data_IF_480473029463
#
_entry.id   IF_480473029463
#
_cell.length_a   1.000
_cell.length_b   1.000
_cell.length_c   1.000
_cell.angle_alpha   90.00
_cell.angle_beta   90.00
_cell.angle_gamma   90.00
#
_symmetry.space_group_name_H-M   'P 1'
#
loop_
_entity.id
_entity.type
_entity.pdbx_description
1 polymer ?
#
# COMPACT_ATOMS: atom_id res chain seq x y z
N UNK A 1 54.74 -49.24 22.87
CA UNK A 1 54.68 -47.82 22.42
C UNK A 1 53.52 -47.40 21.87
N UNK A 2 52.22 -47.91 21.65
CA UNK A 2 50.91 -47.50 21.20
C UNK A 2 50.39 -46.40 22.54
N UNK A 3 50.29 -46.78 23.70
CA UNK A 3 50.25 -45.91 25.07
C UNK A 3 50.75 -44.66 24.56
N UNK A 4 52.18 -44.64 24.49
CA UNK A 4 53.06 -43.29 24.23
C UNK A 4 52.37 -42.12 23.25
N UNK A 5 51.98 -43.11 22.18
CA UNK A 5 51.32 -42.37 20.84
C UNK A 5 50.23 -42.07 21.14
N UNK A 6 49.59 -42.34 21.90
CA UNK A 6 48.27 -42.38 21.86
C UNK A 6 48.18 -40.71 23.29
N UNK A 7 48.77 -41.10 23.83
CA UNK A 7 49.20 -39.64 25.13
C UNK A 7 49.78 -38.67 24.20
N UNK A 8 50.48 -38.39 23.16
CA UNK A 8 50.82 -37.35 21.99
C UNK A 8 49.81 -36.88 21.44
N UNK A 9 48.63 -37.90 20.64
CA UNK A 9 48.11 -37.53 19.42
C UNK A 9 46.68 -36.96 20.80
N UNK A 10 46.51 -37.54 22.10
CA UNK A 10 45.54 -36.59 22.85
C UNK A 10 45.53 -35.28 23.57
N UNK A 11 46.69 -34.85 23.29
CA UNK A 11 47.76 -33.39 23.91
C UNK A 11 47.06 -32.79 22.78
N UNK A 12 47.54 -33.23 21.69
CA UNK A 12 47.78 -32.11 20.28
C UNK A 12 46.53 -31.90 20.16
N UNK A 13 45.21 -32.93 20.43
CA UNK A 13 43.86 -32.82 19.86
C UNK A 13 43.22 -31.78 21.26
N UNK A 14 44.01 -31.66 22.38
CA UNK A 14 43.40 -30.58 23.53
C UNK A 14 43.67 -29.46 23.14
N UNK A 15 45.06 -29.34 22.86
CA UNK A 15 45.74 -28.23 22.39
C UNK A 15 44.71 -27.71 20.92
N UNK A 16 44.17 -28.17 20.35
CA UNK A 16 43.34 -27.78 18.72
C UNK A 16 42.01 -27.28 19.32
N UNK A 17 41.32 -28.49 20.43
CA UNK A 17 40.07 -28.26 21.29
C UNK A 17 40.06 -26.17 22.11
N UNK A 18 40.96 -26.71 22.88
CA UNK A 18 41.94 -25.35 23.57
C UNK A 18 41.59 -24.08 22.68
N UNK A 19 42.35 -24.02 21.44
CA UNK A 19 42.58 -23.11 21.10
C UNK A 19 41.19 -22.57 20.19
N UNK A 20 40.35 -24.04 19.58
CA UNK A 20 39.25 -23.24 18.72
C UNK A 20 38.18 -22.94 19.71
N UNK A 21 38.15 -23.24 21.19
CA UNK A 21 37.25 -22.80 21.52
C UNK A 21 37.88 -21.52 22.27
N UNK A 22 38.88 -20.90 22.44
CA UNK A 22 39.39 -19.83 22.62
C UNK A 22 38.94 -18.53 21.95
N UNK A 23 38.97 -18.78 20.57
CA UNK A 23 38.83 -17.88 19.23
C UNK A 23 36.86 -17.89 19.39
N UNK A 24 36.67 -19.03 19.83
CA UNK A 24 34.74 -18.73 19.67
C UNK A 24 34.52 -17.62 20.88
N UNK A 25 34.97 -17.83 22.12
CA UNK A 25 35.00 -17.38 23.27
C UNK A 25 35.09 -15.50 23.10
N UNK A 26 36.07 -14.92 22.29
CA UNK A 26 36.66 -13.98 21.93
C UNK A 26 35.78 -13.11 21.03
N UNK A 27 35.45 -14.02 19.67
CA UNK A 27 34.30 -13.35 18.50
C UNK A 27 33.62 -12.49 19.00
N UNK A 28 33.32 -11.52 18.25
CA UNK A 28 32.14 -10.72 18.15
C UNK A 28 31.23 -10.69 16.82
N UNK A 29 30.16 -10.94 16.73
CA UNK A 29 29.21 -11.38 16.00
C UNK A 29 29.11 -10.02 15.07
N UNK A 30 29.17 -9.65 13.83
CA UNK A 30 28.84 -8.52 13.34
C UNK A 30 27.48 -7.97 13.16
N UNK A 31 27.34 -5.94 13.67
CA UNK A 31 25.93 -5.87 13.56
C UNK A 31 25.41 -5.48 12.09
N UNK A 32 24.50 -4.75 11.64
CA UNK A 32 23.97 -4.45 10.50
C UNK A 32 23.80 -3.26 11.07
N UNK A 33 25.19 -1.81 10.02
CA UNK A 33 25.29 -0.56 9.93
C UNK A 33 24.97 0.00 9.03
N UNK A 34 24.00 0.67 8.52
CA UNK A 34 23.97 1.19 7.37
C UNK A 34 23.97 2.58 7.30
N UNK A 35 24.64 3.20 6.63
CA UNK A 35 24.42 4.15 5.86
C UNK A 35 23.34 5.56 5.69
N UNK A 36 22.64 6.47 6.45
CA UNK A 36 21.88 6.92 6.27
C UNK A 36 20.77 7.58 7.29
N UNK A 37 19.55 8.40 7.22
CA UNK A 37 19.13 8.64 8.17
C UNK A 37 18.04 8.07 8.52
N UNK A 38 17.42 8.04 9.89
CA UNK A 38 16.34 7.55 10.55
C UNK A 38 15.19 8.34 11.02
N UNK A 39 14.26 7.54 10.41
CA UNK A 39 12.89 8.01 10.23
C UNK A 39 11.63 7.32 11.16
N UNK A 40 11.05 8.22 12.41
CA UNK A 40 10.03 7.38 12.96
C UNK A 40 8.57 7.85 12.78
N UNK A 41 7.72 7.25 12.96
CA UNK A 41 6.21 7.63 12.71
C UNK A 41 6.09 9.21 12.79
N UNK A 42 5.55 9.79 11.76
CA UNK A 42 5.21 10.87 11.47
C UNK A 42 6.33 11.75 10.84
N UNK A 43 7.24 11.79 10.83
CA UNK A 43 8.12 12.34 10.66
C UNK A 43 8.14 12.21 8.93
N UNK A 44 9.21 13.69 8.72
CA UNK A 44 8.80 13.57 7.03
C UNK A 44 10.45 13.89 6.25
N UNK A 45 10.48 13.18 5.49
CA UNK A 45 11.43 12.82 4.66
C UNK A 45 11.34 13.63 3.27
N UNK A 46 12.45 14.21 2.30
CA UNK A 46 12.20 14.74 0.98
C UNK A 46 13.53 14.10 0.40
N UNK A 47 13.03 13.61 -0.80
CA UNK A 47 13.28 12.82 -2.09
C UNK A 47 13.36 13.56 -3.27
N UNK A 48 14.12 14.19 -4.03
CA UNK A 48 14.12 13.93 -5.32
C UNK A 48 12.82 15.29 -5.45
N UNK A 49 12.70 16.09 -4.61
CA UNK A 49 11.77 17.23 -4.15
C UNK A 49 10.28 17.04 -3.74
N UNK A 50 9.97 15.56 -4.19
CA UNK A 50 8.88 15.26 -3.15
C UNK A 50 8.90 14.98 -1.75
N UNK A 51 8.44 15.45 -1.04
CA UNK A 51 7.77 15.24 0.73
C UNK A 51 7.07 14.03 0.97
N UNK A 52 7.66 13.07 1.64
CA UNK A 52 7.13 11.82 2.08
C UNK A 52 7.02 12.00 3.35
N UNK A 53 5.95 10.97 3.91
CA UNK A 53 5.45 11.17 5.74
C UNK A 53 5.52 9.90 5.54
N UNK A 54 6.08 9.17 7.09
CA UNK A 54 6.17 8.09 7.56
C UNK A 54 4.82 7.89 8.43
N UNK A 55 4.36 7.30 7.13
CA UNK A 55 2.58 7.05 7.83
C UNK A 55 2.45 5.71 8.78
N UNK A 56 3.74 4.87 8.70
CA UNK A 56 3.46 3.95 10.12
C UNK A 56 4.91 3.19 9.74
N UNK A 57 5.53 2.48 11.09
CA UNK A 57 6.59 2.25 10.90
C UNK A 57 6.57 0.85 12.27
N UNK A 58 7.03 -0.40 12.47
CA UNK A 58 7.00 -1.54 12.80
C UNK A 58 7.13 -3.45 12.18
N UNK A 59 7.47 -3.75 13.50
CA UNK A 59 7.56 -5.32 12.84
C UNK A 59 8.38 -5.40 11.19
N UNK A 60 9.03 -4.59 11.41
CA UNK A 60 10.34 -4.52 9.78
C UNK A 60 9.23 -4.44 8.79
N UNK A 61 8.39 -3.53 8.60
CA UNK A 61 7.20 -3.20 7.79
C UNK A 61 6.74 -1.71 8.03
N UNK A 62 7.14 -1.31 6.72
CA UNK A 62 6.78 0.69 6.76
C UNK A 62 5.71 1.18 5.55
N UNK A 63 5.16 2.63 5.71
CA UNK A 63 4.49 3.05 4.52
C UNK A 63 4.82 4.41 4.36
N UNK A 64 5.54 4.85 3.68
CA UNK A 64 5.16 6.40 3.15
C UNK A 64 4.55 6.91 2.39
N UNK A 65 3.99 7.91 2.87
CA UNK A 65 2.47 8.40 1.97
C UNK A 65 3.26 9.67 1.76
N UNK A 66 2.96 9.99 0.67
CA UNK A 66 2.92 11.41 -0.42
C UNK A 66 1.63 11.84 -0.53
N UNK A 67 1.57 13.10 -1.21
CA UNK A 67 0.46 14.04 -1.72
C UNK A 67 0.63 14.21 -2.86
N UNK A 68 0.15 13.80 -3.93
CA UNK A 68 -0.27 14.20 -5.20
C UNK A 68 -1.17 15.60 -5.31
N UNK A 69 -0.94 17.02 -5.05
CA UNK A 69 -1.83 17.72 -5.31
C UNK A 69 -2.48 18.01 -6.81
N UNK A 70 -2.29 17.56 -8.10
CA UNK A 70 -2.40 17.57 -9.40
C UNK A 70 -3.14 15.93 -9.97
N UNK A 71 -3.04 15.20 -8.61
CA UNK A 71 -3.79 13.65 -9.31
C UNK A 71 -4.64 13.92 -10.19
N UNK A 72 -4.50 13.50 -11.51
CA UNK A 72 -6.11 13.46 -12.33
C UNK A 72 -7.29 11.77 -11.90
N UNK A 73 -8.01 12.61 -12.17
CA UNK A 73 -9.22 11.96 -12.12
C UNK A 73 -10.08 11.78 -13.04
N UNK A 74 -10.45 10.70 -13.73
CA UNK A 74 -12.22 10.73 -14.70
C UNK A 74 -13.41 10.01 -13.91
N UNK A 75 -14.46 10.74 -14.33
CA UNK A 75 -15.82 9.98 -14.59
C UNK A 75 -16.65 9.83 -15.57
N UNK A 76 -17.20 8.50 -15.61
CA UNK A 76 -18.22 8.26 -16.91
C UNK A 76 -19.72 8.75 -17.08
N UNK A 77 -20.26 9.78 -17.69
CA UNK A 77 -21.80 9.74 -17.41
C UNK A 77 -22.51 9.09 -18.29
N UNK A 78 -23.07 7.95 -18.77
CA UNK A 78 -23.83 7.14 -19.48
C UNK A 78 -25.29 8.29 -19.34
N UNK A 79 -25.16 7.59 -20.69
CA UNK A 79 -26.45 8.49 -21.67
C UNK A 79 -27.88 7.75 -20.75
N UNK A 80 -28.93 8.46 -20.72
CA UNK A 80 -29.88 7.64 -19.83
C UNK A 80 -30.21 7.30 -18.50
N UNK A 81 -28.48 7.70 -17.89
CA UNK A 81 -28.30 7.22 -16.52
C UNK A 81 -28.53 8.24 -15.73
N UNK A 82 -28.95 8.16 -14.18
CA UNK A 82 -29.13 8.75 -13.61
C UNK A 82 -27.48 9.33 -12.48
N UNK A 83 -27.52 10.73 -12.25
CA UNK A 83 -25.89 10.89 -11.52
C UNK A 83 -26.62 11.87 -10.03
N UNK A 84 -25.75 12.55 -9.42
CA UNK A 84 -25.75 13.32 -8.42
C UNK A 84 -25.05 14.48 -8.65
N UNK A 85 -25.58 15.34 -8.65
CA UNK A 85 -25.04 17.25 -8.55
C UNK A 85 -25.71 18.09 -7.59
N UNK A 86 -24.84 18.89 -6.77
CA UNK A 86 -25.27 19.31 -5.76
C UNK A 86 -26.40 18.89 -4.91
N UNK A 87 -26.41 17.39 -4.47
CA UNK A 87 -26.95 16.58 -4.01
C UNK A 87 -28.52 16.67 -4.44
N UNK A 88 -28.72 16.98 -5.84
CA UNK A 88 -29.83 16.96 -7.27
C UNK A 88 -29.64 16.08 -7.38
N UNK A 89 -30.77 14.73 -7.98
CA UNK A 89 -30.92 13.58 -9.24
C UNK A 89 -31.11 14.44 -10.39
N UNK A 90 -30.02 13.93 -11.53
CA UNK A 90 -30.15 14.60 -12.79
C UNK A 90 -30.02 13.18 -13.68
N UNK A 91 -30.78 13.07 -14.90
CA UNK A 91 -30.64 12.66 -15.47
C UNK A 91 -29.54 12.89 -16.69
N UNK A 92 -28.94 12.38 -17.33
CA UNK A 92 -28.24 12.51 -18.49
C UNK A 92 -28.99 12.04 -19.68
N UNK A 93 -28.70 13.22 -20.58
CA UNK A 93 -29.19 12.60 -21.63
C UNK A 93 -28.22 13.40 -22.96
N UNK A 94 -27.89 12.58 -23.86
CA UNK A 94 -26.82 12.89 -24.84
C UNK A 94 -27.96 12.60 -26.14
N UNK A 95 -27.32 13.58 -26.95
CA UNK A 95 -28.35 13.68 -28.38
C UNK A 95 -27.69 12.26 -28.95
N UNK A 96 -28.53 11.63 -30.31
CA UNK A 96 -28.54 10.01 -30.65
C UNK A 96 -28.38 10.46 -31.76
N UNK A 97 -26.89 11.03 -32.05
CA UNK A 97 -25.59 11.56 -33.18
C UNK A 97 -24.43 11.42 -33.06
N UNK A 98 -23.65 11.07 -34.43
CA UNK A 98 -22.28 10.51 -34.89
C UNK A 98 -21.08 11.33 -33.53
N UNK A 99 -21.63 12.98 -33.28
CA UNK A 99 -20.96 13.30 -32.52
C UNK A 99 -21.73 14.82 -31.50
N UNK A 100 -21.94 14.03 -30.68
CA UNK A 100 -23.49 14.80 -29.52
C UNK A 100 -22.98 16.42 -29.76
N UNK A 101 -21.55 16.72 -29.18
CA UNK A 101 -20.75 17.83 -29.00
C UNK A 101 -21.31 18.49 -27.65
N UNK A 102 -22.38 17.77 -26.99
CA UNK A 102 -22.86 18.36 -25.61
C UNK A 102 -23.95 17.76 -24.67
N UNK A 103 -24.07 17.42 -24.28
CA UNK A 103 -25.19 16.54 -23.14
C UNK A 103 -25.90 17.66 -21.92
N UNK A 104 -27.31 17.01 -21.71
CA UNK A 104 -28.09 17.85 -21.27
C UNK A 104 -28.49 17.09 -19.57
N UNK A 105 -27.92 17.56 -18.21
CA UNK A 105 -28.69 17.49 -17.29
C UNK A 105 -29.97 17.81 -17.45
N UNK A 106 -30.83 16.65 -16.96
CA UNK A 106 -32.50 17.18 -16.61
C UNK A 106 -32.73 16.63 -15.19
N UNK A 107 -32.80 17.00 -14.21
CA UNK A 107 -33.68 17.00 -13.03
C UNK A 107 -34.13 15.98 -13.22
N UNK A 108 -34.35 14.98 -12.06
CA UNK A 108 -35.24 13.69 -11.89
C UNK A 108 -36.11 13.95 -10.82
N UNK A 109 -37.60 14.17 -10.35
CA UNK A 109 -38.15 14.32 -9.43
C UNK A 109 -38.69 12.61 -8.65
N UNK A 110 -38.50 12.39 -7.97
CA UNK A 110 -38.93 11.08 -7.19
C UNK A 110 -40.37 11.44 -7.16
N UNK A 111 -41.33 10.25 -6.94
CA UNK A 111 -42.60 10.33 -6.48
C UNK A 111 -42.69 9.72 -5.08
N UNK A 112 -43.48 9.70 -4.15
CA UNK A 112 -43.39 9.21 -2.69
C UNK A 112 -43.96 7.76 -3.27
N UNK A 113 -43.39 7.34 -2.43
CA UNK A 113 -43.94 5.69 -2.23
C UNK A 113 -45.25 5.46 -1.42
N UNK A 114 -45.89 6.42 -1.28
CA UNK A 114 -47.26 6.38 -0.86
C UNK A 114 -48.11 7.11 -2.28
N UNK A 115 -47.29 7.44 -3.54
CA UNK A 115 -48.36 7.56 -4.76
C UNK A 115 -48.36 6.07 -5.53
N UNK A 116 -49.82 5.94 -5.71
CA UNK A 116 -50.02 5.25 -6.51
C UNK A 116 -50.14 5.49 -8.23
N UNK A 117 -49.49 4.73 -8.70
CA UNK A 117 -49.23 4.71 -9.99
C UNK A 117 -50.36 4.15 -10.78
N UNK A 118 -50.98 4.00 -12.12
CA UNK A 118 -51.61 2.99 -13.15
C UNK A 118 -51.04 3.27 -14.23
N UNK A 119 -50.22 2.68 -15.44
CA UNK A 119 -50.27 2.45 -16.74
C UNK A 119 -51.59 2.23 -17.57
N UNK A 120 -51.84 3.40 -18.48
CA UNK A 120 -53.06 3.39 -19.38
C UNK A 120 -52.71 3.59 -20.98
N UNK A 121 -52.90 2.91 -22.16
CA UNK A 121 -52.55 3.48 -23.50
C UNK A 121 -50.80 3.64 -23.24
N UNK A 122 -50.33 3.21 -22.73
CA UNK A 122 -48.77 3.19 -22.48
C UNK A 122 -48.23 4.56 -21.49
N UNK A 123 -48.96 5.44 -21.25
CA UNK A 123 -49.13 6.63 -19.94
C UNK A 123 -49.21 6.14 -18.76
N UNK A 124 -48.54 6.82 -18.15
CA UNK A 124 -48.27 6.51 -16.70
C UNK A 124 -49.01 7.27 -16.01
N UNK A 125 -50.06 7.47 -15.22
CA UNK A 125 -50.75 8.58 -14.48
C UNK A 125 -50.84 8.26 -12.88
N UNK A 126 -50.82 9.01 -11.95
CA UNK A 126 -50.51 9.13 -10.63
C UNK A 126 -52.47 9.24 -10.64
N UNK A 127 -53.11 8.21 -9.32
CA UNK A 127 -54.25 8.24 -9.00
C UNK A 127 -54.43 9.38 -7.86
N UNK A 128 -54.81 10.14 -7.89
CA UNK A 128 -55.47 11.25 -7.11
C UNK A 128 -57.17 10.95 -6.71
N UNK A 129 -56.98 10.88 -5.08
CA UNK A 129 -58.07 10.36 -4.69
C UNK A 129 -58.65 12.06 -4.29
N UNK A 130 -60.26 12.59 -5.00
CA UNK A 130 -60.67 13.92 -4.98
C UNK A 130 -61.95 13.55 -3.55
N UNK A 131 -62.28 14.77 -3.39
CA UNK A 131 -63.19 14.78 -1.84
C UNK A 131 -64.37 14.32 -2.91
N UNK A 132 -65.32 13.26 -2.05
CA UNK A 132 -66.31 12.85 -2.32
C UNK A 132 -66.25 11.06 -2.76
N UNK A 133 -64.84 11.05 -2.67
CA UNK A 133 -64.27 8.72 -3.42
C UNK A 133 -64.75 9.05 -4.67
N UNK A 134 -64.39 10.19 -5.56
CA UNK A 134 -63.80 9.95 -6.70
C UNK A 134 -62.50 9.72 -7.15
N UNK A 135 -62.20 9.00 -7.92
CA UNK A 135 -60.62 8.54 -8.33
C UNK A 135 -60.18 9.39 -9.34
N UNK A 136 -59.27 10.86 -9.62
CA UNK A 136 -59.08 10.99 -10.99
C UNK A 136 -57.99 10.44 -11.25
N UNK A 137 -57.66 10.70 -12.90
CA UNK A 137 -56.03 10.03 -13.27
C UNK A 137 -55.05 11.11 -13.56
N UNK A 138 -54.15 11.74 -13.35
CA UNK A 138 -53.06 12.87 -13.99
C UNK A 138 -51.72 12.09 -13.97
N UNK A 139 -51.48 12.37 -15.53
CA UNK A 139 -50.32 12.37 -16.05
C UNK A 139 -49.41 12.57 -15.09
N UNK A 140 -48.23 11.35 -14.94
CA UNK A 140 -47.29 11.66 -13.78
C UNK A 140 -46.17 12.87 -14.18
N UNK A 141 -46.19 12.98 -15.50
CA UNK A 141 -45.29 14.29 -15.79
C UNK A 141 -46.33 15.56 -16.02
N UNK A 142 -47.45 15.36 -15.58
CA UNK A 142 -47.96 16.94 -15.12
C UNK A 142 -48.23 16.57 -13.48
N UNK A 143 -48.25 15.30 -12.48
CA UNK A 143 -48.56 15.40 -11.22
C UNK A 143 -47.18 16.06 -10.88
N UNK A 144 -46.21 15.88 -11.14
CA UNK A 144 -44.68 15.68 -10.91
C UNK A 144 -44.42 17.60 -11.41
N UNK A 145 -44.98 17.88 -12.02
CA UNK A 145 -44.63 19.16 -12.35
C UNK A 145 -45.50 20.19 -11.43
N UNK A 146 -46.85 19.98 -10.81
CA UNK A 146 -47.84 20.27 -10.00
C UNK A 146 -46.94 20.47 -8.66
N UNK A 147 -46.49 19.28 -8.31
CA UNK A 147 -45.77 18.81 -7.12
C UNK A 147 -44.87 19.87 -6.72
N UNK A 148 -43.71 19.78 -7.79
CA UNK A 148 -41.93 20.21 -7.69
C UNK A 148 -42.24 21.20 -8.48
N UNK A 149 -42.61 21.55 -10.11
CA UNK A 149 -42.18 22.55 -10.56
C UNK A 149 -42.07 22.28 -11.87
N UNK A 150 -41.52 22.81 -12.69
CA UNK A 150 -40.41 22.62 -14.02
C UNK A 150 -39.01 21.84 -13.84
N UNK A 151 -38.81 21.04 -14.13
CA UNK A 151 -37.44 20.11 -13.95
C UNK A 151 -36.13 21.05 -14.44
N UNK A 152 -35.13 21.42 -13.48
CA UNK A 152 -33.77 21.97 -13.49
C UNK A 152 -33.20 21.12 -15.08
N UNK A 153 -32.96 22.38 -15.60
CA UNK A 153 -32.05 21.75 -17.05
C UNK A 153 -30.78 22.68 -16.87
N UNK A 154 -29.55 21.74 -16.95
CA UNK A 154 -28.55 22.44 -17.37
C UNK A 154 -27.81 21.73 -18.43
N UNK A 155 -26.88 22.55 -19.94
CA UNK A 155 -26.46 22.12 -20.70
C UNK A 155 -24.95 22.48 -20.82
N UNK A 156 -23.80 21.00 -20.71
CA UNK A 156 -22.86 20.68 -20.76
C UNK A 156 -22.17 20.89 -22.43
N UNK A 157 -21.18 21.53 -22.97
CA UNK A 157 -20.46 21.28 -24.17
C UNK A 157 -19.08 20.67 -23.63
N UNK A 158 -18.63 19.95 -24.86
CA UNK A 158 -17.24 19.09 -24.47
C UNK A 158 -16.28 20.26 -24.26
N UNK A 159 -15.69 20.51 -23.35
CA UNK A 159 -14.46 21.57 -23.42
C UNK A 159 -14.68 22.33 -22.15
N UNK A 160 -15.96 22.35 -21.76
CA UNK A 160 -16.70 23.42 -20.58
C UNK A 160 -16.35 22.69 -19.44
N UNK A 161 -15.89 23.53 -18.41
CA UNK A 161 -15.99 23.88 -16.92
C UNK A 161 -16.74 23.70 -16.15
N UNK A 162 -17.29 22.84 -15.26
CA UNK A 162 -17.93 23.46 -14.14
C UNK A 162 -17.85 22.82 -12.58
N UNK A 163 -18.18 23.30 -11.38
CA UNK A 163 -18.00 22.58 -10.44
C UNK A 163 -18.61 21.19 -10.30
N UNK A 164 -18.06 20.39 -9.91
CA UNK A 164 -18.90 19.12 -9.46
C UNK A 164 -18.35 18.63 -7.97
N UNK A 165 -18.69 18.55 -6.80
CA UNK A 165 -18.41 17.18 -5.72
C UNK A 165 -17.35 18.33 -5.17
N UNK A 166 -17.45 19.81 -5.40
CA UNK A 166 -16.79 20.39 -4.98
C UNK A 166 -14.96 20.94 -6.18
N UNK A 167 -15.21 19.76 -7.18
CA UNK A 167 -13.80 19.83 -7.90
C UNK A 167 -14.17 21.05 -9.10
N UNK A 168 -13.22 21.33 -10.14
CA UNK A 168 -13.43 22.20 -11.03
C UNK A 168 -13.16 21.02 -12.06
N UNK A 169 -13.82 20.58 -12.76
CA UNK A 169 -14.57 19.34 -13.95
C UNK A 169 -14.91 20.02 -15.11
N UNK A 170 -14.07 19.17 -15.74
CA UNK A 170 -14.03 19.77 -17.33
C UNK A 170 -14.60 18.35 -18.64
N UNK A 171 -15.37 18.87 -18.84
CA UNK A 171 -16.35 17.73 -19.98
C UNK A 171 -15.08 17.69 -21.01
N UNK A 172 -14.66 16.61 -20.99
CA UNK A 172 -13.28 15.58 -21.66
C UNK A 172 -13.61 15.16 -22.63
N UNK A 173 -14.95 14.49 -23.01
CA UNK A 173 -15.02 13.87 -24.66
C UNK A 173 -16.49 13.57 -24.48
N UNK A 174 -17.58 13.69 -25.66
CA UNK A 174 -18.93 13.42 -24.98
C UNK A 174 -19.40 12.52 -26.51
N UNK A 175 -19.63 10.67 -26.26
CA UNK A 175 -20.29 9.96 -27.18
C UNK A 175 -21.54 9.71 -27.53
N UNK A 176 -22.22 9.34 -27.72
CA UNK A 176 -23.40 9.26 -28.17
C UNK A 176 -23.96 8.34 -26.84
N UNK A 177 -23.03 7.59 -26.20
CA UNK A 177 -23.20 6.58 -24.69
C UNK A 177 -22.73 7.36 -23.71
N UNK A 178 -21.79 8.16 -23.69
CA UNK A 178 -21.74 8.90 -22.56
C UNK A 178 -20.33 10.14 -22.58
N UNK A 179 -20.65 10.63 -21.75
CA UNK A 179 -20.13 11.79 -21.68
C UNK A 179 -18.62 11.36 -20.76
N UNK A 180 -17.48 11.50 -20.97
CA UNK A 180 -16.05 11.63 -19.73
C UNK A 180 -15.92 12.64 -18.99
N UNK A 181 -15.87 12.69 -18.30
CA UNK A 181 -15.82 14.05 -16.98
C UNK A 181 -14.35 14.03 -16.66
N UNK A 182 -13.15 15.07 -15.92
CA UNK A 182 -12.24 15.03 -15.69
C UNK A 182 -11.46 15.95 -14.90
N UNK A 183 -11.20 15.82 -13.75
CA UNK A 183 -10.45 17.02 -12.82
C UNK A 183 -9.20 16.52 -12.34
N UNK A 184 -8.68 17.60 -11.69
CA UNK A 184 -7.40 17.54 -10.46
C UNK A 184 -7.65 17.66 -9.21
N UNK A 185 -7.28 17.15 -8.24
CA UNK A 185 -7.47 16.21 -7.53
C UNK A 185 -6.40 16.15 -6.00
N UNK A 186 -6.24 16.59 -4.46
CA UNK A 186 -5.05 15.56 -4.37
C UNK A 186 -5.20 14.41 -3.99
N UNK A 187 -4.22 13.29 -4.15
CA UNK A 187 -4.25 12.24 -3.84
C UNK A 187 -3.16 11.49 -3.42
N UNK A 188 -3.34 11.38 -2.08
CA UNK A 188 -2.23 10.46 -1.02
C UNK A 188 -1.92 9.34 -2.03
N UNK A 189 -0.74 8.96 -2.35
CA UNK A 189 -0.02 8.09 -2.67
C UNK A 189 0.78 7.49 -1.50
N UNK A 190 0.65 6.21 -1.28
CA UNK A 190 1.75 5.05 -0.67
C UNK A 190 2.58 4.50 -1.03
N UNK A 191 3.75 4.49 -0.61
CA UNK A 191 4.89 3.33 -0.89
C UNK A 191 5.08 2.52 0.63
N UNK A 192 5.44 0.92 0.19
CA UNK A 192 5.36 -0.14 1.49
C UNK A 192 7.35 0.01 1.57
N UNK A 193 7.70 0.05 2.68
CA UNK A 193 8.68 -0.60 2.91
C UNK A 193 8.82 -1.91 3.99
N UNK A 194 10.16 -2.35 3.77
CA UNK A 194 9.90 -4.21 4.06
C UNK A 194 11.42 -4.28 4.92
N UNK A 195 11.94 -4.64 5.79
CA UNK A 195 13.01 -5.15 6.21
C UNK A 195 13.67 -5.44 4.82
N UNK A 196 15.31 -5.12 4.65
CA UNK A 196 16.34 -5.04 3.73
C UNK A 196 15.49 -4.86 2.88
N UNK A 197 14.31 -4.62 2.47
CA UNK A 197 13.65 -4.18 1.05
C UNK A 197 14.13 -3.16 0.31
N UNK A 198 14.36 -3.04 -1.47
CA UNK A 198 14.91 -1.84 -2.07
C UNK A 198 13.60 -1.45 -2.12
N UNK A 199 13.56 0.22 -2.08
CA UNK A 199 12.54 1.37 -2.26
C UNK A 199 12.92 2.21 -3.42
N UNK A 200 11.92 2.44 -4.10
CA UNK A 200 12.55 3.99 -5.25
C UNK A 200 11.49 4.88 -4.88
N UNK A 201 12.27 5.97 -4.81
CA UNK A 201 11.40 7.46 -3.77
C UNK A 201 11.61 8.44 -4.90
N UNK A 202 11.17 9.60 -5.07
CA UNK A 202 10.74 10.37 -6.41
C UNK A 202 10.11 10.24 -7.66
N UNK A 203 10.27 10.67 -8.63
CA UNK A 203 9.23 10.59 -9.84
C UNK A 203 9.72 9.24 -10.35
N UNK A 204 8.06 8.96 -11.35
CA UNK A 204 8.61 7.42 -11.73
C UNK A 204 9.41 6.92 -12.69
N UNK A 205 10.25 8.03 -13.44
CA UNK A 205 11.50 8.07 -14.57
C UNK A 205 12.56 8.83 -13.53
N UNK A 206 13.48 7.81 -12.66
CA UNK A 206 14.61 8.46 -12.45
C UNK A 206 14.54 8.69 -10.70
N UNK A 207 13.81 8.16 -9.46
CA UNK A 207 13.58 7.90 -8.00
C UNK A 207 15.00 7.47 -7.83
N UNK A 208 15.59 8.10 -6.68
CA UNK A 208 16.41 7.45 -5.98
C UNK A 208 16.31 6.36 -4.99
N UNK A 209 16.87 5.18 -5.21
CA UNK A 209 16.50 3.25 -4.76
C UNK A 209 17.21 3.54 -3.12
N UNK A 210 16.13 3.11 -2.27
CA UNK A 210 16.97 2.80 -1.07
C UNK A 210 16.67 1.55 -0.76
N UNK A 211 17.58 0.83 0.36
CA UNK A 211 17.06 -0.05 0.87
C UNK A 211 16.66 0.55 2.89
N UNK A 212 15.54 -0.16 2.98
CA UNK A 212 15.02 -0.06 4.50
C UNK A 212 15.26 -1.01 5.65
N UNK A 213 16.08 -0.60 6.46
CA UNK A 213 15.98 -1.13 8.22
C UNK A 213 15.79 -0.88 8.95
N UNK A 214 14.71 -1.80 9.76
CA UNK A 214 13.83 -1.35 10.74
C UNK A 214 14.81 -1.33 12.16
N UNK A 215 14.87 -1.13 12.93
CA UNK A 215 15.54 -0.88 14.55
C UNK A 215 14.61 -0.54 15.76
N UNK A 216 14.92 -0.89 16.83
CA UNK A 216 14.35 -0.06 18.07
C UNK A 216 15.22 0.75 18.69
N UNK A 217 14.91 1.95 18.57
CA UNK A 217 15.53 3.18 19.31
C UNK A 217 15.02 3.41 20.73
N UNK A 218 15.31 3.68 21.76
CA UNK A 218 15.30 4.26 22.98
C UNK A 218 15.10 5.83 23.16
N UNK A 219 13.68 6.53 23.15
CA UNK A 219 13.56 7.83 22.89
C UNK A 219 12.40 8.19 24.44
N UNK A 220 13.22 8.73 25.16
CA UNK A 220 12.42 9.45 26.24
C UNK A 220 12.42 8.34 27.33
N UNK A 221 12.56 6.94 27.25
CA UNK A 221 12.58 5.60 28.00
C UNK A 221 11.84 4.75 27.26
N UNK A 222 10.97 5.29 26.40
CA UNK A 222 10.23 4.07 25.23
C UNK A 222 10.89 3.94 24.15
N UNK A 223 10.81 2.24 24.17
CA UNK A 223 11.08 1.46 22.85
C UNK A 223 10.08 2.89 21.53
N UNK A 224 11.03 2.95 20.46
CA UNK A 224 10.18 3.27 19.09
C UNK A 224 11.07 2.80 18.21
N UNK A 225 10.23 2.42 17.50
CA UNK A 225 10.43 1.46 16.10
C UNK A 225 10.99 2.37 15.29
N UNK A 226 11.92 2.85 14.60
CA UNK A 226 12.43 3.77 13.60
C UNK A 226 12.54 2.80 11.88
N UNK A 227 12.69 4.02 11.00
CA UNK A 227 12.99 3.34 9.65
C UNK A 227 14.64 3.85 9.40
N UNK A 228 15.33 3.63 9.31
CA UNK A 228 16.40 3.85 8.67
C UNK A 228 16.43 3.60 7.29
N UNK A 229 16.76 4.41 6.28
CA UNK A 229 16.65 4.71 4.87
C UNK A 229 18.01 4.56 4.23
N UNK A 230 18.88 3.42 3.69
CA UNK A 230 20.23 4.10 3.19
C UNK A 230 20.22 4.41 2.06
N UNK A 231 20.88 4.79 1.36
CA UNK A 231 21.11 5.23 -0.45
C UNK A 231 21.73 4.21 -0.97
N UNK A 232 22.41 3.51 -0.63
CA UNK A 232 22.95 1.76 -0.36
C UNK A 232 22.24 0.68 -0.61
N UNK A 233 21.33 0.47 -2.01
CA UNK A 233 20.78 -0.56 -1.63
C UNK A 233 21.41 -2.23 -1.27
N UNK A 234 22.74 -2.14 -1.75
CA UNK A 234 23.86 -3.48 -1.27
C UNK A 234 23.67 -3.65 -0.03
N UNK A 235 24.07 -2.79 0.74
CA UNK A 235 24.82 -2.59 1.81
C UNK A 235 24.09 -3.49 3.08
N UNK A 236 23.12 -3.58 2.81
CA UNK A 236 21.89 -4.64 4.05
C UNK A 236 22.48 -5.88 3.54
N UNK A 237 22.27 -6.27 2.20
CA UNK A 237 22.64 -7.86 1.93
C UNK A 237 24.09 -8.37 2.00
N UNK A 238 25.26 -7.01 1.58
CA UNK A 238 26.40 -7.85 1.84
C UNK A 238 26.82 -7.57 3.69
N UNK A 239 25.88 -6.98 4.37
CA UNK A 239 26.35 -7.02 6.04
C UNK A 239 25.41 -8.52 6.48
N UNK A 240 24.55 -8.75 5.54
CA UNK A 240 23.63 -10.07 6.19
C UNK A 240 24.36 -11.45 5.78
N UNK A 241 25.00 -11.43 4.47
CA UNK A 241 25.94 -12.31 4.15
C UNK A 241 27.63 -12.35 5.10
N UNK A 242 27.84 -10.96 5.67
CA UNK A 242 28.97 -11.24 6.77
C UNK A 242 28.78 -11.79 7.64
N UNK A 243 27.38 -11.38 8.45
CA UNK A 243 26.80 -12.35 9.55
C UNK A 243 26.99 -13.82 9.39
N UNK A 244 26.00 -14.52 8.31
CA UNK A 244 26.18 -15.43 7.93
C UNK A 244 27.40 -16.22 7.68
N UNK A 245 28.03 -15.44 7.01
CA UNK A 245 29.52 -15.87 6.93
C UNK A 245 30.36 -15.54 8.26
N UNK A 246 30.12 -15.11 9.07
CA UNK A 246 30.72 -15.23 10.39
C UNK A 246 30.20 -16.80 10.95
N UNK A 247 28.79 -16.77 11.39
CA UNK A 247 27.93 -17.64 11.67
C UNK A 247 28.58 -19.04 11.42
N UNK A 248 28.51 -19.57 10.00
CA UNK A 248 29.23 -20.67 9.43
C UNK A 248 30.65 -21.27 10.22
N UNK A 249 31.36 -19.25 10.50
CA UNK A 249 32.38 -19.94 10.84
C UNK A 249 32.86 -20.71 12.41
N UNK A 250 31.62 -20.17 12.72
CA UNK A 250 31.44 -20.26 14.36
C UNK A 250 30.99 -21.72 14.46
N UNK A 251 30.41 -22.15 13.56
CA UNK A 251 29.82 -23.80 13.51
C UNK A 251 30.87 -24.63 13.24
N UNK A 252 31.55 -24.01 12.53
CA UNK A 252 33.16 -25.25 11.71
C UNK A 252 33.96 -24.57 13.22
N UNK A 253 34.23 -23.99 13.69
CA UNK A 253 34.97 -24.42 15.25
C UNK A 253 34.52 -25.11 16.40
N UNK A 254 32.74 -24.83 16.17
CA UNK A 254 32.52 -25.56 17.44
C UNK A 254 32.65 -27.28 16.88
N UNK A 255 32.50 -27.34 15.49
CA UNK A 255 32.74 -28.91 14.97
C UNK A 255 34.25 -29.38 15.43
N UNK A 256 35.01 -28.25 14.86
CA UNK A 256 36.64 -28.88 15.85
C UNK A 256 36.62 -29.30 17.08
N UNK A 257 36.19 -28.43 18.10
CA UNK A 257 36.60 -28.22 19.03
C UNK A 257 35.43 -29.54 19.81
N UNK A 258 34.31 -29.81 19.20
CA UNK A 258 33.58 -30.90 19.74
C UNK A 258 34.32 -32.54 19.13
N UNK A 259 35.25 -32.51 17.58
CA UNK A 259 35.53 -33.80 17.22
C UNK A 259 36.93 -33.79 17.96
N UNK A 260 37.46 -32.63 18.17
CA UNK A 260 38.90 -32.79 19.30
C UNK A 260 38.85 -33.60 20.34
N UNK A 261 37.67 -33.11 21.09
CA UNK A 261 37.30 -33.26 22.63
C UNK A 261 36.60 -35.27 22.34
N UNK A 262 36.28 -35.48 21.45
CA UNK A 262 35.28 -36.80 21.15
C UNK A 262 36.96 -38.15 21.07
N UNK A 263 37.62 -37.36 20.12
CA UNK A 263 38.98 -38.34 19.49
C UNK A 263 39.63 -38.37 21.08
N UNK A 264 39.89 -37.28 22.17
CA UNK A 264 40.63 -37.74 23.06
C UNK A 264 39.85 -38.34 23.48
N UNK A 265 38.29 -38.55 24.05
CA UNK A 265 37.76 -39.60 24.47
C UNK A 265 38.08 -40.72 24.06
N UNK A 266 38.15 -40.87 22.89
CA UNK A 266 38.04 -42.85 22.17
C UNK A 266 39.76 -43.09 22.19
N UNK A 267 41.23 -41.93 21.92
CA UNK A 267 42.27 -42.67 21.90
C UNK A 267 41.90 -43.15 23.48
N UNK A 268 41.88 -42.63 24.42
CA UNK A 268 42.05 -43.08 25.82
C UNK A 268 41.07 -43.83 25.99
N UNK A 269 40.18 -44.27 25.34
CA UNK A 269 38.71 -45.10 25.54
C UNK A 269 39.63 -46.84 25.02
N UNK A 270 40.80 -46.58 23.69
CA UNK A 270 41.23 -47.60 23.04
C UNK A 270 42.49 -47.56 24.05
N UNK A 271 43.31 -46.52 24.37
CA UNK A 271 44.72 -47.47 25.03
C UNK A 271 44.27 -47.92 26.10
N UNK A 272 43.46 -47.58 26.76
CA UNK A 272 42.79 -48.12 28.22
C UNK A 272 41.77 -48.99 28.77
N UNK A 273 41.77 -49.67 26.94
CA UNK A 273 40.78 -51.31 27.32
C UNK A 273 41.54 -51.95 27.83
N UNK A 274 40.85 -52.91 28.41
CA UNK A 274 41.53 -53.81 29.08
C UNK A 274 41.97 -55.52 28.02
N UNK A 275 43.23 -55.42 27.87
CA UNK A 275 43.66 -56.19 27.23
C UNK A 275 43.49 -57.52 27.85
N UNK A 276 42.42 -58.65 27.37
CA UNK A 276 42.57 -60.16 27.95
C UNK A 276 43.30 -60.57 27.14
#
# INVERSE_FOLDING_TARGET
>A
MQRRAATVYAVLFLVIAAGSYSLIGVAKEPGIELQGETYAENDTLTVDGYQYTVASVGDGEGTLERVNESARYTATWANNTTTQVDNTTYRVLIPNQTDPGQFTLREQFNLSENTSTVTQGGTEYVVVNESGGNRSLVPVDQYKRQQFGQPDTRQYSEGQTFQLGGNRTTVSNITADQATLTWTAPRTESTSLEEGGNVTLGPADGGQQFVAHFTNETVDGEQTTVVQLSPNPGEYQSQVSEIDHFNERMAGLWGVTILSSLTVVLLFGLAFLPNK
#
